data_IF_296532381690
#
_entry.id   IF_296532381690
#
_cell.length_a   1.000
_cell.length_b   1.000
_cell.length_c   1.000
_cell.angle_alpha   90.00
_cell.angle_beta   90.00
_cell.angle_gamma   90.00
#
_symmetry.space_group_name_H-M   'P 1'
#
loop_
_entity.id
_entity.type
_entity.pdbx_description
1 polymer ?
#
# COMPACT_ATOMS: atom_id res chain seq x y z
N UNK A 1 22.68 -33.22 -48.66
CA UNK A 1 21.78 -32.43 -48.24
C UNK A 1 21.56 -32.63 -46.44
N UNK A 2 22.39 -32.16 -45.50
CA UNK A 2 21.88 -32.42 -43.91
C UNK A 2 20.97 -31.47 -43.61
N UNK A 3 19.84 -31.21 -43.09
CA UNK A 3 18.55 -30.53 -42.17
C UNK A 3 19.05 -30.75 -41.19
N UNK A 4 20.34 -28.93 -40.93
CA UNK A 4 19.91 -28.91 -39.10
C UNK A 4 18.80 -28.83 -38.88
N UNK A 5 18.29 -29.24 -37.46
CA UNK A 5 17.17 -28.49 -37.04
C UNK A 5 17.55 -27.88 -36.07
N UNK A 6 17.43 -26.85 -36.13
CA UNK A 6 17.89 -26.05 -34.59
C UNK A 6 16.17 -25.54 -33.95
N UNK A 7 16.76 -26.53 -32.40
CA UNK A 7 15.83 -26.36 -31.74
C UNK A 7 16.22 -25.07 -30.79
N UNK A 8 14.36 -24.15 -31.00
CA UNK A 8 14.39 -23.54 -29.77
C UNK A 8 13.66 -23.36 -28.45
N UNK A 9 14.70 -23.19 -27.75
CA UNK A 9 14.35 -23.24 -26.51
C UNK A 9 13.34 -22.29 -26.14
N UNK A 10 12.22 -21.95 -26.47
CA UNK A 10 11.20 -21.14 -25.75
C UNK A 10 11.05 -20.70 -24.18
N UNK A 11 12.16 -20.21 -23.21
CA UNK A 11 12.07 -19.92 -22.03
C UNK A 11 11.09 -19.12 -21.95
N UNK A 12 9.77 -19.37 -21.41
CA UNK A 12 8.65 -18.65 -21.01
C UNK A 12 9.83 -17.83 -19.64
N UNK A 13 9.71 -16.98 -19.61
CA UNK A 13 9.58 -16.22 -17.64
C UNK A 13 8.28 -15.99 -17.89
N UNK A 14 7.43 -16.92 -16.95
CA UNK A 14 6.65 -16.16 -16.42
C UNK A 14 7.07 -15.32 -15.60
N UNK A 15 6.79 -13.75 -15.73
CA UNK A 15 6.97 -12.57 -14.82
C UNK A 15 5.91 -12.98 -13.56
N UNK A 16 6.32 -13.73 -12.49
CA UNK A 16 5.34 -13.48 -11.31
C UNK A 16 5.03 -12.65 -10.60
N UNK A 17 3.88 -11.54 -11.09
CA UNK A 17 3.45 -10.21 -10.37
C UNK A 17 3.37 -10.50 -9.26
N UNK A 18 4.36 -10.53 -8.29
CA UNK A 18 3.70 -10.97 -6.60
C UNK A 18 3.27 -10.28 -6.00
N UNK A 19 2.71 -8.77 -6.66
CA UNK A 19 1.89 -7.91 -6.17
C UNK A 19 0.79 -7.51 -6.79
N UNK A 20 -0.29 -6.70 -6.66
CA UNK A 20 -1.14 -6.98 -6.82
C UNK A 20 -3.04 -7.60 -5.78
N UNK A 21 -3.84 -7.33 -6.47
CA UNK A 21 -5.28 -7.79 -5.80
C UNK A 21 -5.06 -8.93 -4.64
N UNK A 22 -4.48 -9.97 -5.35
CA UNK A 22 -4.29 -11.45 -4.43
C UNK A 22 -3.43 -11.07 -3.22
N UNK A 23 -2.27 -10.31 -3.50
CA UNK A 23 -1.12 -9.95 -2.32
C UNK A 23 -1.74 -8.91 -1.31
N UNK A 24 -2.33 -8.04 -1.92
CA UNK A 24 -2.86 -7.08 -0.48
C UNK A 24 -3.61 -7.91 0.22
N UNK A 25 -4.92 -8.57 -0.23
CA UNK A 25 -6.08 -9.75 0.00
C UNK A 25 -4.62 -10.58 1.34
N UNK A 26 -4.01 -11.25 0.79
CA UNK A 26 -3.05 -11.95 1.38
C UNK A 26 -2.71 -10.82 2.62
N UNK A 27 -1.63 -10.01 2.15
CA UNK A 27 -1.71 -9.34 3.82
C UNK A 27 -2.20 -8.96 4.45
N UNK A 28 -3.41 -7.98 4.21
CA UNK A 28 -4.77 -8.03 5.16
C UNK A 28 -5.11 -8.71 5.95
N UNK A 29 -5.42 -10.09 5.46
CA UNK A 29 -5.51 -11.76 6.01
C UNK A 29 -4.66 -11.60 7.24
N UNK A 30 -3.04 -11.79 6.76
CA UNK A 30 -2.09 -12.22 7.59
C UNK A 30 -2.17 -11.47 9.18
N UNK A 31 -1.64 -9.91 8.32
CA UNK A 31 -1.78 -9.14 9.45
C UNK A 31 -2.83 -9.11 10.40
N UNK A 32 -3.99 -9.64 10.10
CA UNK A 32 -5.12 -9.58 11.60
C UNK A 32 -4.77 -10.58 12.20
N UNK A 33 -3.94 -11.98 12.33
CA UNK A 33 -3.04 -12.54 12.79
C UNK A 33 -1.58 -12.37 13.98
N UNK A 34 -1.40 -10.98 13.53
CA UNK A 34 -0.32 -10.77 13.96
C UNK A 34 -0.70 -9.78 15.16
N UNK A 35 -2.15 -9.79 15.06
CA UNK A 35 -2.06 -8.66 16.47
C UNK A 35 -2.47 -9.04 17.69
N UNK A 36 -2.52 -7.84 18.91
CA UNK A 36 -2.59 -8.25 20.15
C UNK A 36 -3.69 -9.00 20.55
N UNK A 37 -3.52 -9.81 21.67
CA UNK A 37 -4.94 -10.63 22.07
C UNK A 37 -6.13 -9.38 22.13
N UNK A 38 -5.96 -8.43 22.76
CA UNK A 38 -7.09 -7.53 23.40
C UNK A 38 -7.79 -6.96 21.75
N UNK A 39 -7.20 -6.65 20.73
CA UNK A 39 -7.75 -6.91 19.32
C UNK A 39 -8.21 -7.47 18.03
N UNK A 40 -7.69 -8.96 18.44
CA UNK A 40 -7.60 -10.22 17.46
C UNK A 40 -8.97 -10.27 17.93
N UNK A 41 -9.89 -10.57 18.66
CA UNK A 41 -11.42 -11.13 18.60
C UNK A 41 -11.79 -10.07 17.39
N UNK A 42 -11.86 -9.05 17.54
CA UNK A 42 -12.47 -7.62 16.64
C UNK A 42 -12.24 -8.29 15.16
N UNK A 43 -11.02 -8.04 14.71
CA UNK A 43 -10.67 -8.48 13.92
C UNK A 43 -10.73 -9.62 13.17
N UNK A 44 -11.03 -10.74 14.04
CA UNK A 44 -10.96 -11.79 13.43
C UNK A 44 -12.17 -12.08 12.81
N UNK A 45 -13.46 -11.79 13.46
CA UNK A 45 -14.77 -11.27 13.30
C UNK A 45 -15.35 -10.75 12.08
N UNK A 46 -13.99 -9.80 11.10
CA UNK A 46 -14.73 -9.00 10.38
C UNK A 46 -13.53 -9.83 9.35
N UNK A 47 -12.54 -10.92 9.54
CA UNK A 47 -11.25 -10.76 8.76
C UNK A 47 -11.33 -11.27 6.86
N UNK A 48 -12.73 -11.38 6.47
CA UNK A 48 -13.23 -11.87 5.34
C UNK A 48 -13.71 -10.30 4.90
N UNK A 49 -14.11 -9.67 5.41
CA UNK A 49 -14.52 -8.15 4.99
C UNK A 49 -13.14 -7.55 4.80
N UNK A 50 -12.56 -7.35 6.17
CA UNK A 50 -11.19 -6.64 5.59
C UNK A 50 -10.11 -7.00 4.38
N UNK A 51 -10.48 -8.45 3.91
CA UNK A 51 -9.53 -9.42 3.10
C UNK A 51 -10.75 -8.71 1.97
N UNK A 52 -11.35 -8.59 1.80
CA UNK A 52 -12.16 -8.24 0.71
C UNK A 52 -12.12 -6.63 0.37
N UNK A 53 -11.73 -6.01 1.21
CA UNK A 53 -11.58 -4.43 1.03
C UNK A 53 -10.18 -4.12 0.94
N UNK A 54 -9.37 -4.96 0.85
CA UNK A 54 -7.92 -4.83 0.89
C UNK A 54 -7.50 -4.04 -0.82
N UNK A 55 -8.57 -4.40 -1.72
CA UNK A 55 -8.30 -3.78 -2.85
C UNK A 55 -8.79 -2.55 -3.50
N UNK A 56 -9.64 -2.06 -2.30
CA UNK A 56 -10.77 -0.73 -2.69
C UNK A 56 -9.71 0.42 -2.93
N UNK A 57 -8.72 0.80 -2.37
CA UNK A 57 -8.26 1.94 -2.32
C UNK A 57 -7.73 1.48 -4.20
N UNK A 58 -6.90 0.52 -4.93
CA UNK A 58 -7.12 0.16 -6.18
C UNK A 58 -8.13 0.70 -6.88
N UNK A 59 -9.14 0.39 -6.25
CA UNK A 59 -10.68 0.40 -7.13
C UNK A 59 -10.76 2.24 -7.58
N UNK A 60 -10.71 2.81 -6.24
CA UNK A 60 -11.10 4.26 -6.11
C UNK A 60 -10.04 5.21 -6.81
N UNK A 61 -8.54 5.00 -7.41
CA UNK A 61 -7.77 5.13 -8.33
C UNK A 61 -8.60 5.52 -9.74
N UNK A 62 -9.89 4.70 -9.95
CA UNK A 62 -10.31 5.12 -11.47
C UNK A 62 -11.38 5.90 -11.16
N UNK A 63 -11.67 6.52 -9.93
CA UNK A 63 -12.97 7.54 -9.58
C UNK A 63 -12.24 9.01 -8.80
N UNK A 64 -11.03 8.42 -8.04
CA UNK A 64 -10.63 9.82 -7.78
C UNK A 64 -9.21 9.72 -8.15
N UNK A 65 -9.30 11.35 -8.85
CA UNK A 65 -7.72 11.90 -9.36
C UNK A 65 -7.06 11.75 -8.07
N UNK A 66 -6.96 12.52 -7.23
CA UNK A 66 -6.23 12.39 -6.22
C UNK A 66 -5.68 11.04 -5.31
N UNK A 67 -6.37 9.71 -5.99
CA UNK A 67 -6.03 8.55 -5.11
C UNK A 67 -4.91 7.87 -5.44
N UNK A 68 -4.34 8.15 -6.65
CA UNK A 68 -3.12 7.49 -7.71
C UNK A 68 -1.55 7.84 -6.71
N UNK A 69 -1.37 9.31 -6.60
CA UNK A 69 -0.03 9.43 -5.62
C UNK A 69 -0.05 8.69 -4.17
N UNK A 70 -1.27 8.55 -3.85
CA UNK A 70 -1.60 7.56 -2.35
C UNK A 70 -0.69 5.94 -2.59
N UNK A 71 -0.26 5.48 -3.21
CA UNK A 71 -0.39 4.11 -3.58
C UNK A 71 1.45 4.26 -4.06
N UNK A 72 2.04 4.99 -4.12
CA UNK A 72 3.42 5.37 -4.01
C UNK A 72 4.40 6.18 -3.16
N UNK A 73 5.60 6.29 -3.16
CA UNK A 73 7.20 7.52 -3.25
C UNK A 73 7.97 7.23 -4.33
N UNK A 74 8.19 8.20 -5.03
CA UNK A 74 9.37 8.19 -5.95
C UNK A 74 10.54 8.69 -4.97
N UNK A 75 11.32 7.93 -4.35
CA UNK A 75 12.25 7.93 -3.60
C UNK A 75 13.50 8.66 -4.14
N UNK A 76 14.11 8.02 -5.93
CA UNK A 76 15.06 8.25 -5.91
C UNK A 76 14.85 9.82 -6.57
N UNK A 77 14.04 10.51 -6.74
CA UNK A 77 14.00 12.00 -7.37
C UNK A 77 14.21 12.81 -5.45
N UNK A 78 14.16 12.28 -4.40
CA UNK A 78 14.50 13.07 -3.79
C UNK A 78 15.33 13.01 -3.05
N UNK A 79 16.18 11.62 -3.22
CA UNK A 79 17.40 11.04 -2.39
C UNK A 79 18.20 10.24 -3.27
N UNK A 80 19.56 10.88 -4.10
CA UNK A 80 20.63 10.33 -4.78
C UNK A 80 21.36 8.86 -4.05
N UNK A 81 21.79 9.32 -2.86
CA UNK A 81 22.36 8.87 -2.05
C UNK A 81 22.01 7.74 -0.72
N UNK A 82 22.99 6.96 -0.71
CA UNK A 82 22.17 5.90 0.19
C UNK A 82 23.18 6.40 1.85
N UNK A 83 22.53 6.18 2.86
CA UNK A 83 21.21 5.98 2.93
C UNK A 83 20.49 7.31 2.38
N UNK A 84 19.11 6.56 2.71
CA UNK A 84 17.73 7.44 2.53
C UNK A 84 17.45 8.25 4.14
N UNK A 85 17.94 9.33 4.10
CA UNK A 85 18.07 10.00 5.66
C UNK A 85 17.18 11.73 5.72
N UNK A 86 17.17 11.68 4.20
CA UNK A 86 16.67 13.36 4.07
C UNK A 86 15.29 13.93 3.75
N UNK A 87 14.86 13.19 3.42
CA UNK A 87 13.36 12.52 3.47
C UNK A 87 12.24 13.28 4.87
N UNK A 88 11.56 14.66 4.51
CA UNK A 88 11.43 14.57 5.59
C UNK A 88 9.64 13.80 6.25
N UNK A 89 9.99 13.02 7.67
CA UNK A 89 8.87 12.25 8.14
C UNK A 89 7.08 13.13 8.18
N UNK A 90 7.33 14.23 8.42
CA UNK A 90 6.55 14.91 8.80
C UNK A 90 5.79 15.43 7.54
N UNK A 91 4.63 14.91 6.94
CA UNK A 91 4.33 16.13 5.78
C UNK A 91 3.91 17.53 5.71
N UNK A 92 4.14 18.28 7.12
CA UNK A 92 4.29 20.04 6.97
C UNK A 92 5.68 20.10 6.79
N UNK A 93 6.49 19.25 7.10
CA UNK A 93 7.77 19.73 6.24
C UNK A 93 7.84 19.77 5.46
N UNK A 94 7.52 17.81 5.26
CA UNK A 94 8.03 18.26 3.48
C UNK A 94 7.00 18.85 2.64
N UNK A 95 6.25 19.24 2.76
CA UNK A 95 5.41 20.21 1.95
C UNK A 95 5.93 22.12 1.87
N UNK A 96 7.02 22.14 3.06
CA UNK A 96 7.82 23.34 2.96
C UNK A 96 8.93 23.11 2.39
N UNK A 97 9.62 21.60 2.77
CA UNK A 97 10.77 21.16 1.31
C UNK A 97 10.35 21.51 0.26
N UNK A 98 9.57 20.82 0.06
CA UNK A 98 9.33 20.28 -1.96
C UNK A 98 7.91 21.33 -2.46
N UNK A 99 7.09 21.82 -1.34
CA UNK A 99 5.87 22.11 -2.07
C UNK A 99 4.73 21.16 -2.32
N UNK A 100 3.71 21.39 -2.12
CA UNK A 100 2.82 20.08 -2.42
C UNK A 100 2.92 19.18 -3.80
N UNK A 101 2.72 20.34 -4.75
CA UNK A 101 2.23 19.52 -5.96
C UNK A 101 3.71 18.92 -6.62
N UNK A 102 4.74 19.21 -6.15
CA UNK A 102 5.76 18.27 -6.16
C UNK A 102 5.57 16.87 -5.73
N UNK A 103 5.46 16.68 -4.38
CA UNK A 103 4.98 15.55 -3.49
C UNK A 103 3.74 14.81 -4.04
N UNK A 104 2.40 15.35 -4.62
CA UNK A 104 1.55 15.12 -5.44
C UNK A 104 1.84 13.87 -6.71
N UNK A 105 2.93 14.97 -7.47
CA UNK A 105 3.48 14.55 -9.04
C UNK A 105 4.07 12.86 -8.26
N UNK A 106 5.05 13.01 -7.25
CA UNK A 106 5.98 12.01 -6.96
C UNK A 106 5.74 11.13 -5.61
N UNK A 107 4.44 10.88 -5.50
CA UNK A 107 3.95 9.85 -4.70
C UNK A 107 4.31 10.50 -3.12
N UNK A 108 2.89 10.11 -1.85
CA UNK A 108 2.73 10.53 -1.12
C UNK A 108 2.70 9.05 -0.10
N UNK A 109 2.84 7.88 -0.88
CA UNK A 109 2.08 7.23 0.43
C UNK A 109 2.52 6.77 2.02
N UNK A 110 3.93 7.26 2.23
CA UNK A 110 4.58 7.11 3.45
C UNK A 110 3.28 8.07 4.73
N UNK A 111 3.15 9.43 4.36
CA UNK A 111 2.32 10.06 4.51
C UNK A 111 1.10 9.78 4.58
N UNK A 112 0.63 9.89 3.52
CA UNK A 112 -0.71 8.80 3.74
C UNK A 112 -1.30 7.59 4.41
N UNK A 113 -0.24 6.83 4.69
CA UNK A 113 -0.05 5.55 5.98
C UNK A 113 -0.58 6.35 7.44
N UNK A 114 -0.05 7.64 7.53
CA UNK A 114 0.30 8.39 8.77
C UNK A 114 -0.94 8.90 9.10
N UNK A 115 -1.77 9.28 7.57
CA UNK A 115 -2.96 9.92 7.85
C UNK A 115 -4.30 9.17 8.18
N UNK A 116 -4.02 7.91 7.48
CA UNK A 116 -5.25 6.66 7.89
C UNK A 116 -5.34 6.64 8.61
N UNK A 117 -3.46 5.75 9.56
CA UNK A 117 -3.68 5.55 11.10
C UNK A 117 -4.46 6.51 11.58
N UNK A 118 -4.17 8.15 11.73
CA UNK A 118 -5.03 8.49 12.84
C UNK A 118 -6.36 8.64 12.71
N UNK A 119 -6.76 8.67 11.18
CA UNK A 119 -8.48 8.40 11.19
C UNK A 119 -9.01 6.88 11.81
N UNK A 120 -7.99 6.16 11.48
CA UNK A 120 -8.35 5.05 12.33
C UNK A 120 -8.41 5.19 13.89
N UNK A 121 -8.00 5.50 14.77
CA UNK A 121 -7.52 5.82 16.08
C UNK A 121 -8.67 6.92 16.08
N UNK A 122 -9.14 7.57 15.39
CA UNK A 122 -10.19 8.16 15.89
C UNK A 122 -11.53 7.47 15.65
N UNK A 123 -11.60 6.54 14.55
CA UNK A 123 -12.75 5.74 14.37
C UNK A 123 -12.84 5.13 15.64
N UNK A 124 -11.71 4.17 16.40
CA UNK A 124 -11.62 3.46 17.03
C UNK A 124 -12.13 4.17 18.60
N UNK A 125 -11.84 5.33 18.62
CA UNK A 125 -12.17 6.33 20.30
C UNK A 125 -13.96 6.49 19.51
N UNK A 126 -14.39 6.74 18.48
CA UNK A 126 -15.25 6.99 18.09
C UNK A 126 -16.28 6.08 17.95
N UNK A 127 -15.76 4.98 18.88
CA UNK A 127 -16.66 3.24 18.41
C UNK A 127 -17.01 3.04 16.91
N UNK A 128 -16.98 3.83 15.87
CA UNK A 128 -17.56 3.72 14.86
C UNK A 128 -17.19 2.62 14.03
N UNK A 129 -17.68 1.26 14.50
CA UNK A 129 -17.43 -0.08 13.77
C UNK A 129 -16.84 0.13 12.22
N UNK A 130 -18.12 0.30 11.47
CA UNK A 130 -17.50 0.56 10.05
C UNK A 130 -16.49 1.27 9.41
N UNK A 131 -16.21 1.92 10.07
CA UNK A 131 -14.90 2.79 9.64
C UNK A 131 -13.81 2.18 10.17
N UNK A 132 -14.03 1.75 11.56
CA UNK A 132 -12.41 0.62 11.71
C UNK A 132 -12.82 -0.52 10.81
N UNK A 133 -13.60 -1.20 10.24
CA UNK A 133 -13.14 -2.10 9.42
C UNK A 133 -12.94 -1.36 7.91
N UNK A 134 -13.33 -0.59 7.41
CA UNK A 134 -12.60 0.35 6.48
C UNK A 134 -11.50 0.68 6.27
N UNK A 135 -11.09 1.26 7.52
CA UNK A 135 -9.92 2.44 7.50
C UNK A 135 -8.76 1.32 7.69
N UNK A 136 -8.93 0.15 8.53
CA UNK A 136 -8.36 -0.97 8.54
C UNK A 136 -7.34 -1.92 7.32
N UNK A 137 -8.92 -2.06 6.52
CA UNK A 137 -8.39 -2.93 5.07
C UNK A 137 -7.70 -1.56 4.49
N UNK A 138 -8.01 -0.52 4.28
CA UNK A 138 -7.21 0.50 3.83
C UNK A 138 -5.44 1.06 4.32
N UNK A 139 -5.27 0.98 4.98
CA UNK A 139 -4.66 0.94 6.02
C UNK A 139 -3.31 -0.24 6.12
N UNK A 140 -3.94 -1.61 5.67
CA UNK A 140 -3.01 -2.64 5.61
C UNK A 140 -2.84 -2.94 3.92
N UNK A 141 -3.61 -2.38 3.10
CA UNK A 141 -3.49 -1.87 1.52
C UNK A 141 -1.97 -0.50 1.47
N UNK A 142 -2.10 0.50 2.20
CA UNK A 142 -0.95 1.16 1.52
C UNK A 142 0.25 1.17 2.21
N UNK A 143 0.48 0.08 2.92
CA UNK A 143 1.35 -0.09 4.07
C UNK A 143 2.05 -1.12 2.90
N UNK A 144 0.90 -2.65 2.43
CA UNK A 144 1.68 -3.27 1.65
C UNK A 144 1.76 -2.78 0.44
N UNK A 145 1.16 -1.44 -0.28
CA UNK A 145 2.19 -0.74 -1.67
C UNK A 145 3.54 -0.64 -1.31
N UNK A 146 3.53 0.39 0.13
CA UNK A 146 5.24 1.08 0.45
C UNK A 146 5.80 -0.51 0.72
N UNK A 147 5.69 -2.00 0.77
CA UNK A 147 6.78 -2.78 0.25
C UNK A 147 6.94 -3.40 -1.07
N UNK A 148 6.30 -2.67 -2.18
CA UNK A 148 6.47 -2.95 -3.48
C UNK A 148 7.68 -1.99 -3.59
N UNK A 149 8.65 -3.28 -4.11
CA UNK A 149 9.82 -2.02 -5.18
C UNK A 149 9.69 -1.89 -6.06
#
# INVERSE_FOLDING_TARGET
MRIRMAFVFIVCYNSILPWGFHAHKEVNYHACFTLPPEMFGFYKANIDLIRSLAVRPDQRRYVIDDESPRHYIDVDFYESIIPIDTIPYLWDSAKVEYGEEILLDHGIVPWHILRVKYWLMLAMKDRDYEQIVKLSADLGHYIADAHVP
#
